data_IF_910967670235
#
_entry.id   IF_910967670235
#
_cell.length_a   1.000
_cell.length_b   1.000
_cell.length_c   1.000
_cell.angle_alpha   90.00
_cell.angle_beta   90.00
_cell.angle_gamma   90.00
#
_symmetry.space_group_name_H-M   'P 1'
#
loop_
_entity.id
_entity.type
_entity.pdbx_description
1 polymer ?
#
# COMPACT_ATOMS: atom_id res chain seq x y z
N UNK A 1 20.42 -29.01 -18.46
CA UNK A 1 20.61 -27.53 -18.19
C UNK A 1 19.82 -27.63 -16.30
N UNK A 2 20.39 -27.52 -15.49
CA UNK A 2 19.66 -27.41 -14.64
C UNK A 2 19.20 -25.30 -14.31
N UNK A 3 18.25 -24.87 -14.52
CA UNK A 3 18.42 -23.79 -14.18
C UNK A 3 17.93 -23.89 -12.82
N UNK A 4 19.28 -23.18 -12.24
CA UNK A 4 19.53 -22.85 -10.52
C UNK A 4 18.73 -21.54 -10.04
N UNK A 5 17.90 -20.25 -11.37
CA UNK A 5 18.04 -18.90 -10.88
C UNK A 5 16.02 -18.83 -11.29
N UNK A 6 16.39 -17.68 -10.77
CA UNK A 6 15.07 -17.17 -11.08
C UNK A 6 14.82 -16.80 -12.70
N UNK A 7 14.02 -17.55 -13.87
CA UNK A 7 14.14 -17.48 -15.12
C UNK A 7 12.75 -16.23 -15.20
N UNK A 8 13.91 -14.99 -16.29
CA UNK A 8 12.59 -13.76 -16.81
C UNK A 8 12.03 -14.63 -17.74
N UNK A 9 10.92 -14.78 -17.72
CA UNK A 9 10.15 -15.46 -18.30
C UNK A 9 8.12 -14.19 -19.00
N UNK A 10 8.47 -13.45 -18.42
CA UNK A 10 7.94 -12.29 -18.88
C UNK A 10 7.83 -10.79 -19.16
N UNK A 11 8.31 -10.47 -20.23
CA UNK A 11 8.62 -9.06 -20.47
C UNK A 11 7.02 -8.22 -20.88
N UNK A 12 6.81 -6.79 -20.14
CA UNK A 12 5.64 -6.48 -21.36
C UNK A 12 5.36 -4.56 -20.68
N UNK A 13 5.02 -4.34 -21.55
CA UNK A 13 5.24 -2.77 -21.88
C UNK A 13 3.77 -2.46 -22.22
N UNK A 14 3.43 -1.16 -21.48
CA UNK A 14 1.73 -0.70 -21.82
C UNK A 14 1.78 0.68 -21.38
N UNK A 15 1.37 1.41 -21.74
CA UNK A 15 0.40 2.73 -20.93
C UNK A 15 -1.05 2.49 -20.66
N UNK A 16 -1.08 2.79 -19.19
CA UNK A 16 -2.04 2.89 -17.83
C UNK A 16 -2.61 3.92 -18.21
N UNK A 17 -3.64 4.16 -17.67
CA UNK A 17 -4.26 5.65 -17.61
C UNK A 17 -5.74 5.32 -16.69
N UNK A 18 -6.27 6.55 -16.50
CA UNK A 18 -7.65 6.58 -15.65
C UNK A 18 -8.24 7.87 -15.72
N UNK A 19 -9.25 8.02 -15.56
CA UNK A 19 -10.14 9.53 -16.06
C UNK A 19 -11.25 9.33 -15.28
N UNK A 20 -11.49 10.23 -14.45
CA UNK A 20 -12.30 10.68 -13.41
C UNK A 20 -13.17 11.75 -13.59
N UNK A 21 -14.55 11.83 -14.39
CA UNK A 21 -15.42 12.94 -14.53
C UNK A 21 -16.85 12.67 -13.68
N UNK A 22 -17.56 14.16 -13.46
CA UNK A 22 -18.86 13.89 -13.16
C UNK A 22 -19.32 15.28 -13.86
N UNK A 23 -20.75 14.61 -15.02
CA UNK A 23 -21.42 15.65 -15.44
C UNK A 23 -19.93 15.96 -16.91
N UNK A 24 -20.19 17.09 -17.03
CA UNK A 24 -19.13 17.62 -17.81
C UNK A 24 -17.52 18.32 -17.12
N UNK A 25 -17.47 17.72 -15.92
CA UNK A 25 -15.82 18.27 -15.35
C UNK A 25 -15.54 17.67 -15.27
N UNK A 26 -14.10 17.28 -15.59
CA UNK A 26 -13.11 16.40 -15.58
C UNK A 26 -12.67 16.50 -13.86
N UNK A 27 -12.70 15.38 -12.95
CA UNK A 27 -11.86 15.52 -11.59
C UNK A 27 -10.11 15.42 -11.75
N UNK A 28 -9.90 14.24 -12.65
CA UNK A 28 -8.95 14.12 -12.49
C UNK A 28 -8.02 13.35 -13.67
N UNK A 29 -6.96 13.44 -14.70
CA UNK A 29 -6.65 12.46 -15.66
C UNK A 29 -4.92 11.95 -15.06
N UNK A 30 -5.47 10.60 -15.30
CA UNK A 30 -3.91 10.14 -15.01
C UNK A 30 -4.00 9.21 -16.54
N UNK A 31 -2.22 9.46 -16.91
CA UNK A 31 -1.36 8.52 -17.78
C UNK A 31 -0.10 7.86 -17.47
N UNK A 32 0.48 6.67 -17.51
CA UNK A 32 1.28 6.10 -16.66
C UNK A 32 1.62 5.06 -18.02
N UNK A 33 2.24 4.97 -18.49
CA UNK A 33 3.29 4.14 -19.37
C UNK A 33 4.20 3.71 -18.12
N UNK A 34 4.52 2.44 -18.46
CA UNK A 34 5.23 1.40 -17.85
C UNK A 34 5.67 0.43 -18.26
N UNK A 35 6.89 -0.72 -17.93
CA UNK A 35 7.57 -1.75 -18.27
C UNK A 35 7.48 -2.62 -16.80
N UNK A 36 7.06 -3.85 -17.09
CA UNK A 36 7.32 -5.06 -16.10
C UNK A 36 8.34 -5.82 -16.63
N UNK A 37 9.39 -6.33 -16.03
CA UNK A 37 9.52 -8.25 -15.84
C UNK A 37 9.69 -8.83 -15.27
N UNK A 38 8.94 -10.12 -15.12
CA UNK A 38 8.81 -10.82 -14.74
C UNK A 38 9.40 -12.04 -14.59
N UNK A 39 9.78 -12.40 -13.25
CA UNK A 39 10.63 -13.99 -12.98
C UNK A 39 9.84 -14.65 -12.08
N UNK A 40 10.15 -16.21 -12.62
CA UNK A 40 9.87 -17.17 -11.89
C UNK A 40 10.47 -18.01 -11.92
N UNK A 41 10.57 -18.51 -10.76
CA UNK A 41 11.53 -20.18 -10.49
C UNK A 41 10.76 -21.15 -11.11
N UNK A 42 11.00 -21.87 -12.16
CA UNK A 42 10.76 -23.05 -12.28
C UNK A 42 10.79 -24.46 -12.31
N UNK A 43 12.01 -24.28 -10.92
CA UNK A 43 12.71 -25.52 -10.01
C UNK A 43 11.45 -25.68 -9.32
N UNK A 44 11.33 -27.23 -9.53
CA UNK A 44 10.76 -27.89 -8.87
C UNK A 44 9.31 -27.13 -8.53
N UNK A 45 8.46 -26.92 -9.69
CA UNK A 45 6.80 -26.61 -9.63
C UNK A 45 7.02 -24.79 -8.50
N UNK A 46 7.78 -24.56 -8.28
CA UNK A 46 7.65 -23.56 -7.43
C UNK A 46 6.97 -22.39 -7.95
N UNK A 47 5.93 -21.78 -6.85
CA UNK A 47 5.26 -20.56 -7.20
C UNK A 47 5.41 -19.16 -7.12
N UNK A 48 6.81 -19.55 -6.70
CA UNK A 48 7.74 -18.01 -6.70
C UNK A 48 7.74 -17.06 -7.64
N UNK A 49 7.04 -16.20 -7.54
CA UNK A 49 7.85 -14.85 -8.51
C UNK A 49 8.27 -13.68 -8.32
N UNK A 50 9.05 -12.98 -8.73
CA UNK A 50 9.02 -11.73 -9.00
C UNK A 50 9.03 -10.99 -10.03
N UNK A 51 8.50 -9.74 -9.48
CA UNK A 51 7.99 -8.54 -11.00
C UNK A 51 9.16 -7.31 -10.44
N UNK A 52 9.00 -6.69 -11.20
CA UNK A 52 9.91 -5.20 -11.18
C UNK A 52 9.35 -4.76 -12.45
N UNK A 53 8.42 -3.67 -11.62
CA UNK A 53 7.92 -2.53 -12.35
C UNK A 53 8.54 -1.14 -12.43
N UNK A 54 8.50 -0.65 -13.69
CA UNK A 54 9.25 0.99 -13.66
C UNK A 54 8.07 1.57 -14.65
N UNK A 55 7.36 2.48 -14.15
CA UNK A 55 6.26 3.23 -14.34
C UNK A 55 6.57 5.30 -14.14
N UNK A 56 5.99 5.67 -15.33
CA UNK A 56 5.98 7.30 -14.82
C UNK A 56 4.50 7.97 -14.76
N UNK A 57 4.23 8.02 -14.06
CA UNK A 57 2.99 8.31 -13.35
C UNK A 57 2.47 10.31 -13.61
N UNK A 58 1.63 10.33 -14.42
CA UNK A 58 1.90 12.36 -14.91
C UNK A 58 -0.05 11.90 -14.35
N UNK A 59 -0.02 13.14 -13.58
CA UNK A 59 -1.92 13.30 -13.22
C UNK A 59 -1.76 14.72 -13.44
N UNK A 60 -3.25 15.09 -13.65
CA UNK A 60 -3.41 16.22 -14.31
C UNK A 60 -5.06 16.43 -13.53
N UNK A 61 -4.96 17.09 -12.30
CA UNK A 61 -6.60 17.35 -11.36
C UNK A 61 -7.11 18.29 -11.82
N UNK A 62 -8.60 18.56 -12.32
CA UNK A 62 -9.29 20.09 -12.48
C UNK A 62 -9.38 20.95 -11.16
N UNK A 63 -9.31 21.97 -11.23
CA UNK A 63 -8.95 22.81 -10.46
C UNK A 63 -10.39 23.60 -10.54
N UNK A 64 -10.75 23.74 -9.07
CA UNK A 64 -11.76 24.92 -9.01
C UNK A 64 -11.25 26.17 -8.46
N UNK A 65 -11.77 27.38 -8.98
CA UNK A 65 -11.16 28.46 -8.79
C UNK A 65 -11.59 28.87 -7.35
N UNK A 66 -12.33 28.78 -6.53
CA UNK A 66 -12.87 28.56 -5.53
C UNK A 66 -11.75 28.21 -4.24
N UNK A 67 -11.60 26.98 -4.92
CA UNK A 67 -10.69 25.96 -4.05
C UNK A 67 -9.53 25.50 -4.66
N UNK A 68 -8.26 26.09 -4.94
CA UNK A 68 -7.30 26.11 -5.70
C UNK A 68 -6.71 24.64 -4.94
N UNK A 69 -6.30 23.46 -6.08
CA UNK A 69 -5.94 22.50 -5.23
C UNK A 69 -3.82 22.79 -5.66
N UNK A 70 -3.40 22.44 -4.55
CA UNK A 70 -1.56 22.68 -3.87
C UNK A 70 -1.23 22.05 -4.84
N UNK A 71 -1.69 21.11 -5.14
CA UNK A 71 -1.08 19.95 -6.13
C UNK A 71 -1.96 19.08 -7.34
N UNK A 72 -2.03 20.59 -8.19
CA UNK A 72 -3.02 20.06 -9.78
C UNK A 72 -2.23 18.75 -10.38
N UNK A 73 -1.04 19.29 -10.53
CA UNK A 73 -0.39 18.45 -11.77
C UNK A 73 0.83 18.13 -11.01
N UNK A 74 1.81 17.16 -11.51
CA UNK A 74 2.02 16.26 -10.73
C UNK A 74 2.79 15.36 -11.79
N UNK A 75 4.13 14.86 -11.21
CA UNK A 75 4.80 13.36 -12.33
C UNK A 75 5.27 12.73 -11.18
N UNK A 76 5.43 11.59 -11.15
CA UNK A 76 6.06 10.25 -10.37
C UNK A 76 6.58 9.29 -10.94
N UNK A 77 7.47 9.48 -11.27
CA UNK A 77 8.64 8.22 -11.31
C UNK A 77 8.18 6.92 -10.09
N UNK A 78 8.39 5.82 -10.89
CA UNK A 78 7.96 4.68 -9.58
C UNK A 78 8.83 3.53 -10.40
N UNK A 79 9.44 3.29 -9.05
CA UNK A 79 10.01 1.74 -9.50
C UNK A 79 9.41 1.00 -8.43
N UNK A 80 9.20 -0.29 -8.57
CA UNK A 80 8.89 -1.47 -7.46
C UNK A 80 9.15 -2.60 -7.75
N UNK A 81 9.70 -3.31 -7.12
CA UNK A 81 10.20 -4.65 -7.04
C UNK A 81 9.18 -5.41 -6.05
N UNK A 82 8.90 -6.60 -6.52
CA UNK A 82 7.70 -7.32 -5.32
C UNK A 82 8.68 -8.76 -5.74
N UNK A 83 8.32 -9.33 -4.45
CA UNK A 83 8.83 -10.99 -4.43
C UNK A 83 7.13 -11.36 -3.68
N UNK A 84 7.24 -12.48 -4.45
CA UNK A 84 5.57 -13.76 -4.03
C UNK A 84 6.15 -15.01 -3.69
N UNK A 85 5.80 -15.23 -2.30
CA UNK A 85 5.89 -17.22 -2.67
C UNK A 85 4.58 -17.51 -1.84
N UNK A 86 3.46 -17.50 -2.61
CA UNK A 86 2.56 -18.33 -2.10
C UNK A 86 1.82 -19.29 -1.84
N UNK A 87 3.25 -20.35 -1.33
CA UNK A 87 2.88 -21.35 -0.35
C UNK A 87 1.71 -21.43 0.14
N UNK A 88 0.61 -22.46 0.40
CA UNK A 88 -0.23 -22.37 1.39
C UNK A 88 0.09 -22.44 2.92
N UNK A 89 1.35 -23.22 3.10
CA UNK A 89 1.27 -23.49 4.57
C UNK A 89 2.27 -21.86 4.92
N UNK A 90 3.23 -21.70 4.12
CA UNK A 90 3.72 -20.37 4.51
C UNK A 90 3.59 -18.98 3.55
N UNK A 91 3.09 -18.84 3.68
CA UNK A 91 2.95 -17.32 2.43
C UNK A 91 3.85 -16.31 2.70
N UNK A 92 4.72 -16.02 1.98
CA UNK A 92 5.58 -14.38 2.05
C UNK A 92 5.50 -13.46 0.76
N UNK A 93 4.94 -12.43 0.86
CA UNK A 93 5.27 -11.33 -0.04
C UNK A 93 6.50 -10.39 1.04
N UNK A 94 6.78 -9.64 -0.22
CA UNK A 94 7.93 -8.81 -0.22
C UNK A 94 8.07 -7.41 -1.16
N UNK A 95 8.02 -6.57 -0.98
CA UNK A 95 7.85 -5.53 -2.14
C UNK A 95 8.69 -4.16 -1.41
N UNK A 96 9.58 -4.02 -2.41
CA UNK A 96 10.07 -2.17 -2.20
C UNK A 96 9.73 -1.70 -3.29
N UNK A 97 9.79 -0.12 -2.69
CA UNK A 97 8.85 0.89 -3.66
C UNK A 97 9.72 2.01 -3.46
N UNK A 98 10.10 2.57 -4.68
CA UNK A 98 10.82 3.99 -4.64
C UNK A 98 9.97 4.66 -5.54
N UNK A 99 9.79 5.96 -5.00
CA UNK A 99 9.21 6.77 -5.81
C UNK A 99 10.25 8.24 -6.16
N UNK A 100 9.97 8.81 -7.05
CA UNK A 100 10.95 9.89 -7.25
C UNK A 100 9.82 10.96 -7.97
N UNK A 101 9.87 12.12 -7.49
CA UNK A 101 9.29 13.48 -8.04
C UNK A 101 9.89 14.78 -8.72
N UNK A 102 9.21 16.12 -8.91
CA UNK A 102 10.21 17.22 -8.23
C UNK A 102 9.95 17.49 -6.91
N UNK A 103 8.81 16.94 -6.26
CA UNK A 103 8.72 17.73 -4.92
C UNK A 103 8.66 16.31 -3.99
N UNK A 104 8.82 15.66 -3.98
CA UNK A 104 9.46 14.28 -2.97
C UNK A 104 10.21 13.42 -3.96
N UNK A 105 11.04 12.61 -2.85
CA UNK A 105 11.41 11.22 -2.96
C UNK A 105 11.28 10.29 -2.16
N UNK A 106 10.89 8.93 -2.19
CA UNK A 106 10.60 8.23 -0.94
C UNK A 106 10.83 6.55 -1.62
N UNK A 107 11.23 6.31 -0.06
CA UNK A 107 11.06 4.70 -0.35
C UNK A 107 10.31 4.00 0.48
N UNK A 108 10.14 2.73 0.57
CA UNK A 108 9.07 1.98 1.45
C UNK A 108 9.66 0.37 1.07
N UNK A 109 9.46 -0.22 1.89
CA UNK A 109 9.84 -1.57 2.06
C UNK A 109 8.63 -2.34 3.02
N UNK A 110 7.70 -2.97 2.38
CA UNK A 110 6.00 -3.86 3.05
C UNK A 110 6.93 -5.26 2.71
N UNK A 111 6.45 -6.22 4.17
CA UNK A 111 6.90 -7.33 4.16
C UNK A 111 5.29 -8.33 4.98
N UNK A 112 5.26 -8.83 4.48
CA UNK A 112 3.99 -9.64 5.06
C UNK A 112 3.97 -11.13 4.63
N UNK A 113 3.65 -11.73 6.14
CA UNK A 113 3.86 -13.12 6.56
C UNK A 113 2.99 -14.00 7.05
N UNK A 114 2.39 -14.98 6.44
CA UNK A 114 1.34 -16.14 6.89
C UNK A 114 1.44 -17.26 7.21
N UNK A 115 1.79 -17.79 8.16
CA UNK A 115 2.15 -19.05 8.35
C UNK A 115 0.35 -19.69 9.19
N UNK A 116 0.06 -20.59 8.56
CA UNK A 116 -1.22 -21.79 9.00
C UNK A 116 -0.40 -22.88 9.86
N UNK A 117 -0.84 -23.30 10.78
CA UNK A 117 -0.30 -24.44 11.64
C UNK A 117 -1.31 -25.69 11.60
N UNK A 118 -0.65 -26.87 12.10
CA UNK A 118 -1.62 -27.94 11.89
C UNK A 118 -3.23 -28.05 12.66
N UNK A 119 -3.33 -27.14 13.28
CA UNK A 119 -4.40 -27.33 14.40
C UNK A 119 -5.23 -26.13 13.80
N UNK A 120 -5.04 -25.33 12.18
CA UNK A 120 -5.98 -24.63 11.74
C UNK A 120 -6.01 -23.17 12.25
N UNK A 121 -4.55 -23.18 13.33
CA UNK A 121 -4.64 -21.62 13.51
C UNK A 121 -3.55 -20.94 12.38
N UNK A 122 -4.09 -19.73 12.23
CA UNK A 122 -2.70 -19.01 11.17
C UNK A 122 -2.66 -17.55 12.25
N UNK A 123 -1.01 -17.28 11.66
CA UNK A 123 -0.51 -15.98 12.18
C UNK A 123 -0.11 -15.21 10.82
N UNK A 124 -0.74 -14.21 11.03
CA UNK A 124 -0.15 -12.74 10.43
C UNK A 124 0.72 -12.18 10.62
N UNK A 125 1.99 -12.11 10.09
CA UNK A 125 2.32 -10.54 10.34
C UNK A 125 2.58 -9.87 9.08
N UNK A 126 2.71 -8.77 9.15
CA UNK A 126 2.70 -7.75 8.54
C UNK A 126 4.22 -6.18 8.92
N UNK A 127 4.80 -6.15 8.17
CA UNK A 127 5.86 -5.18 8.19
C UNK A 127 5.60 -3.55 7.35
N UNK A 128 5.75 -2.65 7.43
CA UNK A 128 6.35 -1.99 6.62
C UNK A 128 6.93 -0.77 6.93
N UNK A 129 7.84 0.13 6.35
CA UNK A 129 9.11 0.50 6.54
C UNK A 129 9.06 1.74 5.73
N UNK A 130 9.33 3.44 5.54
CA UNK A 130 9.21 4.01 4.64
C UNK A 130 9.69 5.15 5.40
N UNK A 131 10.48 5.99 4.59
CA UNK A 131 11.22 7.36 4.79
C UNK A 131 11.23 8.07 3.53
N UNK A 132 10.89 9.59 3.44
CA UNK A 132 11.45 10.47 2.35
C UNK A 132 12.86 10.61 2.34
N UNK A 133 13.22 10.77 1.36
CA UNK A 133 15.17 11.12 1.10
C UNK A 133 14.61 12.82 1.32
N UNK A 134 13.40 13.57 0.00
CA UNK A 134 13.30 14.60 0.47
C UNK A 134 11.82 14.76 0.32
N UNK A 135 11.01 16.05 0.84
CA UNK A 135 10.26 15.96 0.79
C UNK A 135 10.11 17.63 1.05
N UNK A 136 9.53 18.54 -0.23
CA UNK A 136 9.32 19.85 -0.43
C UNK A 136 7.85 20.13 -0.48
N UNK A 137 6.72 18.91 -0.31
CA UNK A 137 5.44 19.03 -0.35
C UNK A 137 5.21 18.85 1.17
N UNK A 138 5.95 18.96 2.17
CA UNK A 138 5.81 18.66 3.57
C UNK A 138 4.92 19.78 4.50
N UNK A 139 4.23 21.16 3.73
CA UNK A 139 3.48 21.61 4.10
C UNK A 139 1.99 21.06 4.21
N UNK A 140 1.45 20.50 3.39
CA UNK A 140 0.76 19.09 2.81
C UNK A 140 0.84 17.74 3.15
N UNK A 141 -0.25 17.40 3.58
CA UNK A 141 -0.66 15.81 3.96
C UNK A 141 -0.69 14.77 2.01
N UNK A 142 -0.28 15.38 1.41
CA UNK A 142 -0.77 14.62 -0.05
C UNK A 142 0.08 13.93 -0.32
N UNK A 143 1.24 13.86 -0.13
CA UNK A 143 2.53 13.13 -0.58
C UNK A 143 2.76 12.14 0.84
N UNK A 144 2.31 12.22 1.75
CA UNK A 144 2.04 11.58 2.73
C UNK A 144 2.45 9.92 2.83
N UNK A 145 3.05 9.57 3.87
CA UNK A 145 2.63 7.93 4.23
C UNK A 145 1.69 7.93 4.90
N UNK A 146 0.20 7.38 4.87
CA UNK A 146 -0.98 7.17 5.29
C UNK A 146 -0.73 5.95 6.30
N UNK A 147 -1.64 6.27 7.55
CA UNK A 147 -1.35 4.95 8.88
C UNK A 147 -2.37 4.52 8.38
N UNK A 148 -3.90 5.11 8.37
CA UNK A 148 -5.20 4.65 8.72
C UNK A 148 -6.21 4.98 7.75
N UNK A 149 -5.86 5.67 6.40
CA UNK A 149 -6.58 5.99 5.36
C UNK A 149 -5.37 5.68 4.29
N UNK A 150 -5.48 5.15 3.62
CA UNK A 150 -5.06 5.35 1.98
C UNK A 150 -5.04 6.94 1.47
N UNK A 151 -4.14 7.10 0.91
CA UNK A 151 -3.70 8.32 0.58
C UNK A 151 -3.85 7.65 -1.63
N UNK A 152 -4.65 8.11 -2.32
CA UNK A 152 -3.96 7.30 -3.34
C UNK A 152 -3.75 8.96 -4.89
N UNK A 153 -2.40 9.07 -4.44
CA UNK A 153 -2.12 10.14 -5.11
C UNK A 153 -1.35 9.30 -6.25
N UNK A 154 -1.40 8.07 -6.38
CA UNK A 154 -1.08 7.79 -8.15
C UNK A 154 -1.86 7.34 -8.27
N UNK A 155 -3.78 6.83 -7.97
CA UNK A 155 -4.41 6.94 -8.50
C UNK A 155 -4.81 5.52 -8.69
N UNK A 156 -3.85 4.47 -8.34
CA UNK A 156 -3.57 3.14 -8.39
C UNK A 156 -5.02 2.24 -7.80
N UNK A 157 -6.25 2.78 -6.55
CA UNK A 157 -7.27 2.34 -6.08
C UNK A 157 -8.15 2.45 -7.32
N UNK A 158 -8.51 1.21 -7.50
CA UNK A 158 -10.29 1.51 -7.90
C UNK A 158 -11.14 1.92 -6.65
N UNK A 159 -11.47 2.96 -6.57
CA UNK A 159 -11.96 3.46 -5.30
C UNK A 159 -13.28 3.36 -5.23
N UNK A 160 -14.25 2.15 -4.55
CA UNK A 160 -15.51 2.36 -3.77
C UNK A 160 -15.61 3.04 -2.77
N UNK A 161 -15.58 4.19 -2.83
CA UNK A 161 -15.82 5.07 -1.83
C UNK A 161 -15.53 4.02 -0.19
N UNK A 162 -15.16 5.12 0.59
CA UNK A 162 -15.39 5.19 2.18
C UNK A 162 -16.24 5.83 2.39
N UNK A 163 -17.08 5.13 2.65
CA UNK A 163 -18.83 5.44 2.89
C UNK A 163 -19.31 6.64 4.35
N UNK A 164 -18.30 6.43 5.55
CA UNK A 164 -18.80 7.35 6.29
C UNK A 164 -16.70 7.20 7.30
N UNK A 165 -16.39 8.22 7.78
CA UNK A 165 -15.04 8.50 8.77
C UNK A 165 -15.22 7.95 9.88
N UNK A 166 -16.25 7.72 10.37
CA UNK A 166 -17.07 6.92 11.75
C UNK A 166 -18.07 6.49 12.13
N UNK A 167 -18.55 5.39 12.81
CA UNK A 167 -19.62 4.74 13.20
C UNK A 167 -19.59 3.31 12.72
N UNK A 168 -20.45 2.60 13.07
CA UNK A 168 -20.41 1.34 12.88
C UNK A 168 -20.42 1.05 11.42
N UNK A 169 -20.55 2.35 10.33
CA UNK A 169 -20.82 1.16 9.26
C UNK A 169 -19.78 2.24 8.66
N UNK A 170 -18.30 2.76 9.29
CA UNK A 170 -17.24 3.24 8.93
C UNK A 170 -16.46 1.40 8.51
N UNK A 171 -16.17 1.86 7.15
CA UNK A 171 -15.38 0.62 6.41
C UNK A 171 -14.18 1.05 5.72
N UNK A 172 -13.11 0.68 6.30
CA UNK A 172 -11.62 0.61 5.46
C UNK A 172 -11.69 -0.56 4.29
N UNK A 173 -12.00 -0.04 2.90
CA UNK A 173 -11.65 -0.91 2.22
C UNK A 173 -10.94 -1.21 1.38
N UNK A 174 -9.78 -0.58 2.01
CA UNK A 174 -7.94 -0.38 1.44
C UNK A 174 -7.18 -0.26 2.71
N UNK A 175 -6.41 -1.23 3.17
CA UNK A 175 -5.23 -0.93 3.96
C UNK A 175 -4.24 0.27 3.30
N UNK A 176 -4.36 1.32 4.63
CA UNK A 176 -3.65 2.45 3.94
C UNK A 176 -1.74 1.47 4.50
N UNK A 177 -0.87 2.65 4.15
CA UNK A 177 0.77 1.80 4.24
C UNK A 177 0.95 1.81 5.71
N UNK A 178 0.73 2.43 7.14
CA UNK A 178 0.49 1.78 8.60
C UNK A 178 -0.39 0.83 8.52
N UNK A 179 -1.45 0.21 7.94
CA UNK A 179 -1.92 -0.35 8.38
C UNK A 179 -3.08 -0.71 9.27
N UNK A 180 -2.89 0.24 10.31
CA UNK A 180 -3.69 0.65 11.06
C UNK A 180 -5.36 0.70 11.07
N UNK A 181 -6.33 -0.11 12.28
CA UNK A 181 -7.54 -0.19 12.13
C UNK A 181 -8.67 1.35 12.58
N UNK A 182 -7.99 1.56 13.61
CA UNK A 182 -8.44 2.65 14.34
C UNK A 182 -8.03 4.13 13.59
N UNK A 183 -8.71 5.04 13.34
CA UNK A 183 -8.61 6.51 13.33
C UNK A 183 -7.30 6.64 14.56
N UNK A 184 -6.28 7.53 13.76
CA UNK A 184 -4.95 8.12 14.93
C UNK A 184 -4.72 9.20 15.00
N UNK A 185 -3.80 9.93 15.49
CA UNK A 185 -3.43 11.26 15.47
C UNK A 185 -1.54 11.28 15.36
N UNK A 186 -1.16 11.19 14.52
CA UNK A 186 -1.34 11.93 13.13
C UNK A 186 -2.19 10.81 12.22
N UNK A 187 -2.54 11.34 11.41
CA UNK A 187 -3.96 10.72 10.21
C UNK A 187 -2.38 9.90 9.41
N UNK A 188 -1.11 11.08 9.41
CA UNK A 188 0.26 10.69 8.06
C UNK A 188 1.50 10.88 8.77
N UNK A 189 2.58 10.16 8.13
CA UNK A 189 3.77 10.42 8.55
C UNK A 189 4.70 10.67 6.82
N UNK A 190 5.13 12.55 6.92
CA UNK A 190 5.44 13.25 6.20
C UNK A 190 7.07 13.08 6.13
N UNK A 191 8.02 12.75 7.48
CA UNK A 191 9.28 12.20 7.28
C UNK A 191 9.95 10.42 7.34
N UNK A 192 9.44 10.00 7.94
CA UNK A 192 9.35 8.60 8.28
C UNK A 192 8.45 7.92 8.88
N UNK A 193 8.09 6.36 8.83
CA UNK A 193 7.27 5.39 9.57
C UNK A 193 7.95 4.31 9.37
N UNK A 194 7.42 3.34 10.51
CA UNK A 194 7.80 2.04 11.01
C UNK A 194 6.34 1.61 11.61
N UNK A 195 5.86 -0.01 10.30
CA UNK A 195 5.47 -0.21 11.27
C UNK A 195 5.04 -2.05 11.66
N UNK A 196 4.52 -2.59 12.38
CA UNK A 196 4.61 -3.75 13.18
C UNK A 196 2.79 -4.24 12.77
N UNK A 197 2.50 -5.30 12.35
CA UNK A 197 0.50 -5.57 12.13
C UNK A 197 1.08 -7.01 12.62
N UNK A 198 -0.11 -7.82 13.44
CA UNK A 198 -0.15 -8.83 13.82
C UNK A 198 -1.49 -9.22 13.72
N UNK A 199 -1.86 -10.55 13.08
CA UNK A 199 -2.73 -11.10 13.93
C UNK A 199 -3.06 -12.85 14.05
N UNK A 200 -3.70 -13.39 14.47
CA UNK A 200 -3.90 -14.61 14.88
C UNK A 200 -5.33 -14.80 15.21
N UNK A 201 -5.98 -15.98 14.23
CA UNK A 201 -7.48 -16.35 14.32
C UNK A 201 -7.19 -17.22 15.94
N UNK A 202 -8.32 -16.62 16.87
CA UNK A 202 -8.68 -17.33 18.05
C UNK A 202 -9.74 -18.12 17.93
N UNK A 203 -10.67 -18.27 17.14
CA UNK A 203 -11.39 -19.02 16.60
C UNK A 203 -12.07 -18.87 14.92
N UNK A 204 -12.48 -19.71 14.38
CA UNK A 204 -12.54 -20.03 12.42
C UNK A 204 -11.93 -18.76 11.77
N UNK A 205 -13.40 -18.05 11.94
CA UNK A 205 -12.95 -16.82 11.16
C UNK A 205 -13.07 -15.50 12.47
N UNK A 206 -13.16 -15.78 13.84
CA UNK A 206 -12.63 -14.79 14.71
C UNK A 206 -11.26 -14.75 14.71
N UNK A 207 -10.61 -13.25 14.89
CA UNK A 207 -8.92 -12.77 14.32
C UNK A 207 -9.05 -11.87 15.87
N UNK A 208 -8.07 -12.27 16.53
CA UNK A 208 -6.99 -10.64 17.44
C UNK A 208 -5.95 -10.65 16.43
N UNK A 209 -6.08 -8.94 16.39
CA UNK A 209 -4.91 -8.21 16.21
C UNK A 209 -4.08 -7.24 16.98
N UNK A 210 -3.09 -6.72 16.91
CA UNK A 210 -2.95 -5.47 17.40
C UNK A 210 -1.33 -4.96 16.09
N UNK A 211 -1.69 -3.53 16.07
CA UNK A 211 -0.63 -3.02 15.39
C UNK A 211 0.24 -1.99 16.51
N UNK A 212 1.02 -1.70 15.96
CA UNK A 212 2.40 -1.01 16.41
C UNK A 212 3.04 -0.12 15.67
N UNK A 213 3.15 1.06 16.03
CA UNK A 213 4.37 1.77 15.11
C UNK A 213 5.09 2.84 15.22
N UNK A 214 6.12 3.57 14.76
CA UNK A 214 6.60 4.90 15.04
C UNK A 214 6.55 5.52 13.56
N UNK A 215 6.18 6.51 14.04
CA UNK A 215 5.88 7.84 13.00
C UNK A 215 6.51 9.39 13.67
N UNK A 216 7.06 9.80 12.21
CA UNK A 216 7.96 10.99 12.67
C UNK A 216 7.31 12.30 11.59
N UNK A 217 6.66 13.12 12.05
CA UNK A 217 6.63 14.19 10.95
C UNK A 217 7.82 15.70 11.07
N UNK A 218 7.72 16.39 10.53
CA UNK A 218 8.56 16.95 10.36
C UNK A 218 8.11 18.30 11.40
N UNK A 219 9.43 19.16 12.08
CA UNK A 219 9.39 19.48 13.23
C UNK A 219 8.88 19.36 14.22
N UNK A 220 8.49 17.69 14.38
CA UNK A 220 7.68 16.87 15.76
C UNK A 220 8.94 15.91 15.91
N UNK A 221 8.58 15.63 17.53
CA UNK A 221 9.57 14.07 17.79
C UNK A 221 8.49 12.55 17.23
N UNK A 222 9.23 11.81 17.32
CA UNK A 222 8.88 10.71 16.94
C UNK A 222 7.95 10.08 18.40
N UNK A 223 6.59 9.68 17.62
CA UNK A 223 5.60 9.14 18.06
C UNK A 223 5.25 7.76 18.25
N UNK A 224 5.06 7.31 19.18
CA UNK A 224 4.88 5.94 18.91
C UNK A 224 2.87 5.56 19.07
N UNK A 225 2.71 4.74 18.10
CA UNK A 225 1.37 4.45 18.00
C UNK A 225 0.84 2.94 17.96
N UNK A 226 -0.31 2.87 18.72
CA UNK A 226 -0.87 1.31 18.86
C UNK A 226 -2.30 1.76 18.14
N UNK A 227 -3.28 -0.12 17.99
CA UNK A 227 -4.00 -0.01 17.95
C UNK A 227 -4.39 -1.65 18.14
N UNK A 228 -5.80 -2.14 18.75
CA UNK A 228 -5.74 -3.27 19.43
C UNK A 228 -7.34 -4.30 19.22
N UNK A 229 -7.36 -4.90 18.24
CA UNK A 229 -9.24 -5.15 18.70
C UNK A 229 -9.26 -6.83 18.03
N UNK A 230 -10.45 -7.07 17.69
CA UNK A 230 -11.27 -8.36 17.32
C UNK A 230 -11.38 -7.95 15.68
N UNK A 231 -11.73 -8.97 14.99
CA UNK A 231 -11.53 -8.70 13.19
C UNK A 231 -12.55 -10.28 13.09
N UNK A 232 -13.26 -9.80 12.35
CA UNK A 232 -14.09 -11.22 11.79
C UNK A 232 -13.88 -11.25 10.36
N UNK A 233 -13.47 -12.13 10.06
CA UNK A 233 -13.65 -12.75 8.50
C UNK A 233 -14.55 -13.32 8.03
N UNK A 234 -15.50 -12.55 7.20
CA UNK A 234 -16.78 -13.17 7.18
C UNK A 234 -16.74 -13.69 6.11
N UNK A 235 -16.22 -13.39 4.66
CA UNK A 235 -15.34 -14.06 3.36
C UNK A 235 -13.94 -13.70 3.67
N UNK A 236 -13.37 -14.70 3.34
CA UNK A 236 -11.95 -14.58 3.61
C UNK A 236 -11.26 -14.40 2.32
N UNK A 237 -10.06 -13.06 2.78
CA UNK A 237 -9.59 -12.27 1.61
C UNK A 237 -10.59 -11.36 1.23
N UNK A 238 -11.85 -11.18 1.64
CA UNK A 238 -12.61 -10.21 0.99
C UNK A 238 -13.60 -9.29 1.69
N UNK A 239 -13.95 -9.86 2.99
CA UNK A 239 -14.97 -9.14 3.64
C UNK A 239 -14.68 -9.31 5.13
N UNK A 240 -14.22 -8.40 5.55
CA UNK A 240 -13.75 -8.30 7.22
C UNK A 240 -14.15 -7.11 7.71
N UNK A 241 -14.48 -7.31 9.21
CA UNK A 241 -14.82 -6.34 10.20
C UNK A 241 -13.94 -6.19 11.12
N UNK A 242 -13.27 -5.36 11.61
CA UNK A 242 -12.71 -4.89 12.95
C UNK A 242 -13.54 -4.16 14.10
#
# INVERSE_FOLDING_TARGET
HQFENNDLYLIYYGIGGSRYSYGYNLFYQKYSPFLVFAFRNSYLRSNESQRLLIRNINVHRDQNPEDPLLQPDYNVLNVKYSYSNPNFLKHLTASFDYQLSDKFSKIAVTAEYRKLFTNNRQINLRFFGGTFLYNDARNNDYFSFALDRPTDYLFDYNYYGRSQGSGLFSQQIIVAEGGFKSQLQPEYANEWITTMNASTNIWKWIYAYGDVGIVKNRHENGKLLYDSGIRMSLVQDYFELF
#
